data_IF_096477277622
#
_entry.id   IF_096477277622
#
_cell.length_a   1.000
_cell.length_b   1.000
_cell.length_c   1.000
_cell.angle_alpha   90.00
_cell.angle_beta   90.00
_cell.angle_gamma   90.00
#
_symmetry.space_group_name_H-M   'P 1'
#
loop_
_entity.id
_entity.type
_entity.pdbx_description
1 polymer ?
#
# COMPACT_ATOMS: atom_id res chain seq x y z
N UNK A 1 21.33 -3.59 -2.79
CA UNK A 1 20.37 -2.98 -3.97
C UNK A 1 19.53 -2.16 -3.57
N UNK A 2 18.77 -3.34 -2.74
CA UNK A 2 17.34 -3.37 -1.89
C UNK A 2 17.59 -1.61 -0.87
N UNK A 3 18.67 -1.82 0.31
CA UNK A 3 19.35 -0.57 1.12
C UNK A 3 19.24 0.48 -0.12
N UNK A 4 20.07 0.87 -0.62
CA UNK A 4 20.01 2.68 -1.68
C UNK A 4 18.32 2.89 -2.22
N UNK A 5 16.73 1.61 -2.72
CA UNK A 5 16.33 2.33 -2.97
C UNK A 5 15.27 2.35 -1.76
N UNK A 6 15.64 1.78 -0.77
CA UNK A 6 14.49 2.11 0.61
C UNK A 6 14.85 3.28 0.91
N UNK A 7 16.07 4.16 0.58
CA UNK A 7 16.61 5.09 1.75
C UNK A 7 16.11 5.96 0.68
N UNK A 8 16.23 6.11 -0.75
CA UNK A 8 15.43 7.52 -2.11
C UNK A 8 13.79 7.15 -1.52
N UNK A 9 12.80 5.94 -0.90
CA UNK A 9 11.89 5.88 -1.28
C UNK A 9 11.58 6.59 0.08
N UNK A 10 12.08 6.83 0.94
CA UNK A 10 12.11 7.46 2.35
C UNK A 10 11.53 9.04 1.95
N UNK A 11 11.82 9.46 1.06
CA UNK A 11 11.89 11.14 0.88
C UNK A 11 10.13 10.83 0.03
N UNK A 12 10.07 9.72 -0.22
CA UNK A 12 8.61 9.88 -1.29
C UNK A 12 7.45 9.60 -0.44
N UNK A 13 6.76 11.14 -0.65
CA UNK A 13 5.15 10.48 0.73
C UNK A 13 4.36 9.50 -0.32
N UNK A 14 3.00 8.87 0.68
CA UNK A 14 2.26 7.96 0.36
C UNK A 14 0.97 8.54 -0.55
N UNK A 15 1.02 10.13 -0.51
CA UNK A 15 0.55 10.95 -1.70
C UNK A 15 0.77 10.88 -2.88
N UNK A 16 2.40 11.01 -2.94
CA UNK A 16 2.85 11.01 -4.59
C UNK A 16 3.16 9.53 -5.13
N UNK A 17 3.19 8.92 -4.79
CA UNK A 17 3.10 7.70 -4.71
C UNK A 17 1.42 7.37 -5.53
N UNK A 18 0.54 7.74 -4.67
CA UNK A 18 -0.78 7.60 -4.90
C UNK A 18 -1.03 8.77 -6.21
N UNK A 19 -0.59 10.13 -6.77
CA UNK A 19 -0.85 10.70 -7.39
C UNK A 19 -0.40 10.06 -8.93
N UNK A 20 1.02 9.58 -8.56
CA UNK A 20 2.23 8.82 -9.97
C UNK A 20 0.86 7.84 -10.03
N UNK A 21 0.69 6.85 -9.78
CA UNK A 21 -0.35 5.52 -10.30
C UNK A 21 -1.40 5.73 -10.58
N UNK A 22 -2.32 6.90 -10.02
CA UNK A 22 -3.13 7.11 -10.78
C UNK A 22 -3.44 8.06 -12.25
N UNK A 23 -2.07 9.22 -11.77
CA UNK A 23 -2.07 10.05 -13.70
C UNK A 23 -1.18 9.20 -14.11
N UNK A 24 -0.53 8.12 -14.35
CA UNK A 24 0.76 7.84 -15.26
C UNK A 24 -0.32 7.00 -16.44
N UNK A 25 0.80 7.25 -17.47
CA UNK A 25 0.11 7.09 -18.71
C UNK A 25 1.52 6.04 -19.40
N UNK A 26 1.38 5.05 -20.06
CA UNK A 26 0.13 4.52 -19.61
C UNK A 26 -0.29 3.89 -18.17
N UNK A 27 -1.40 3.44 -17.87
CA UNK A 27 -1.82 2.88 -16.53
C UNK A 27 -0.42 1.49 -16.46
N UNK A 28 -0.09 1.84 -14.63
CA UNK A 28 0.66 0.54 -14.09
C UNK A 28 0.00 -0.79 -14.37
N UNK A 29 0.66 -1.46 -14.84
CA UNK A 29 0.36 -3.10 -14.56
C UNK A 29 0.42 -3.78 -13.75
N UNK A 30 -0.24 -4.16 -13.49
CA UNK A 30 -0.72 -5.10 -12.19
C UNK A 30 0.91 -5.84 -11.78
N UNK A 31 1.31 -6.37 -12.52
CA UNK A 31 3.16 -6.69 -11.72
C UNK A 31 3.82 -5.32 -11.73
N UNK A 32 3.69 -4.32 -12.19
CA UNK A 32 4.82 -3.26 -11.17
C UNK A 32 3.58 -2.96 -10.09
N UNK A 33 2.60 -3.04 -9.90
CA UNK A 33 1.87 -2.88 -8.50
C UNK A 33 2.05 -3.99 -7.13
N UNK A 34 2.38 -5.64 -7.87
CA UNK A 34 2.85 -6.55 -7.05
C UNK A 34 4.04 -6.47 -6.92
N UNK A 35 4.94 -6.11 -7.38
CA UNK A 35 6.89 -5.33 -7.10
C UNK A 35 6.35 -4.23 -6.56
N UNK A 36 6.16 -3.25 -6.46
CA UNK A 36 5.47 -2.37 -5.30
C UNK A 36 5.13 -2.76 -3.95
N UNK A 37 4.08 -4.01 -3.61
CA UNK A 37 4.00 -4.43 -2.49
C UNK A 37 4.99 -4.92 -2.40
N UNK A 38 5.52 -6.33 -3.16
CA UNK A 38 6.43 -7.08 -2.54
C UNK A 38 7.76 -6.11 -1.91
N UNK A 39 7.92 -4.99 -2.45
CA UNK A 39 9.49 -4.19 -1.75
C UNK A 39 8.59 -3.35 -0.49
N UNK A 40 7.50 -2.81 -0.40
CA UNK A 40 6.92 -2.50 1.07
C UNK A 40 7.27 -3.49 2.06
N UNK A 41 6.66 -5.11 1.86
CA UNK A 41 6.07 -5.41 2.72
C UNK A 41 7.72 -5.70 2.80
N UNK A 42 8.34 -6.14 2.40
CA UNK A 42 10.18 -6.60 2.77
C UNK A 42 10.81 -5.34 3.28
N UNK A 43 10.08 -3.90 3.46
CA UNK A 43 11.65 -2.89 3.97
C UNK A 43 10.91 -2.79 5.64
N UNK A 44 12.01 -2.56 6.13
CA UNK A 44 11.73 -2.24 7.50
C UNK A 44 9.92 -1.47 7.82
N UNK A 45 9.65 -1.72 9.17
CA UNK A 45 8.72 -0.75 9.28
C UNK A 45 8.56 0.19 9.87
N UNK A 46 7.21 1.17 8.99
CA UNK A 46 7.34 2.62 9.66
C UNK A 46 5.79 2.82 8.86
N UNK A 47 5.55 3.79 9.72
CA UNK A 47 4.51 4.37 9.27
C UNK A 47 3.90 5.27 7.59
N UNK A 48 5.06 5.17 7.39
CA UNK A 48 5.14 5.74 5.73
C UNK A 48 5.31 4.27 4.82
N UNK A 49 6.00 3.17 5.00
CA UNK A 49 6.12 2.56 4.84
C UNK A 49 4.47 1.23 5.01
N UNK A 50 3.91 1.17 5.35
CA UNK A 50 2.76 0.92 5.96
C UNK A 50 1.63 1.34 5.28
N UNK A 51 1.61 2.68 4.91
CA UNK A 51 1.05 3.58 4.42
C UNK A 51 0.49 2.82 2.78
N UNK A 52 2.10 3.22 1.98
CA UNK A 52 2.40 2.84 1.06
C UNK A 52 1.72 1.33 0.78
N UNK A 53 2.33 0.32 1.55
CA UNK A 53 1.67 -0.80 1.42
C UNK A 53 0.14 -0.85 1.27
N UNK A 54 -0.81 -0.58 2.35
CA UNK A 54 -1.97 -0.20 2.30
C UNK A 54 -2.35 0.08 1.23
N UNK A 55 -2.33 1.17 0.39
CA UNK A 55 -2.34 2.28 -0.67
C UNK A 55 -2.41 0.90 -1.79
N UNK A 56 -0.83 0.32 -2.17
CA UNK A 56 -0.67 -0.50 -3.49
C UNK A 56 -1.26 -1.57 -2.89
N UNK A 57 -1.96 -2.43 -2.21
CA UNK A 57 -2.66 -3.37 -1.82
C UNK A 57 -3.95 -2.73 -2.14
N UNK A 58 -4.43 -1.96 -1.64
CA UNK A 58 -5.77 -1.59 -2.18
C UNK A 58 -6.28 -1.15 -3.60
N UNK A 59 -5.05 -0.88 -4.40
CA UNK A 59 -5.49 -0.59 -5.63
C UNK A 59 -5.09 -2.00 -6.45
N UNK A 60 -4.28 -3.12 -6.04
CA UNK A 60 -4.10 -4.43 -6.27
C UNK A 60 -5.25 -4.82 -6.60
N UNK A 61 -6.35 -5.07 -5.38
CA UNK A 61 -7.33 -5.75 -5.13
C UNK A 61 -8.89 -5.23 -5.65
N UNK A 62 -9.02 -4.20 -5.90
CA UNK A 62 -9.71 -3.33 -6.10
C UNK A 62 -9.56 -2.42 -7.46
N UNK A 63 -10.70 -2.46 -8.33
CA UNK A 63 -10.46 -1.45 -9.61
C UNK A 63 -11.99 -0.50 -9.38
N UNK A 64 -11.70 0.70 -10.18
CA UNK A 64 -12.55 1.58 -10.35
C UNK A 64 -14.01 1.28 -11.14
N UNK A 65 -15.14 1.66 -10.42
CA UNK A 65 -16.35 1.65 -11.26
C UNK A 65 -17.14 3.11 -11.42
N UNK A 66 -17.41 3.35 -12.67
CA UNK A 66 -18.40 4.50 -12.22
C UNK A 66 -18.37 5.75 -10.73
N UNK A 67 -18.47 7.02 -11.37
CA UNK A 67 -17.85 7.93 -10.36
C UNK A 67 -17.88 8.03 -9.22
N UNK A 68 -16.09 7.91 -9.56
CA UNK A 68 -14.59 7.19 -8.54
C UNK A 68 -14.83 5.99 -7.75
N UNK A 69 -15.73 5.44 -7.50
CA UNK A 69 -16.35 4.47 -7.05
C UNK A 69 -15.66 3.28 -7.02
N UNK A 70 -15.82 2.50 -6.11
CA UNK A 70 -14.44 1.15 -6.39
C UNK A 70 -14.71 -0.16 -6.22
N UNK A 71 -14.98 -0.79 -6.86
CA UNK A 71 -15.38 -2.65 -6.37
C UNK A 71 -13.77 -3.41 -6.21
N UNK A 72 -13.97 -3.63 -4.67
CA UNK A 72 -13.38 -5.24 -4.76
C UNK A 72 -13.35 -6.45 -5.66
N UNK A 73 -11.73 -7.09 -6.29
CA UNK A 73 -12.20 -8.08 -7.02
C UNK A 73 -12.28 -9.39 -6.60
N UNK A 74 -12.42 -9.54 -5.13
CA UNK A 74 -12.78 -10.68 -4.36
C UNK A 74 -13.22 -10.77 -3.20
N UNK A 75 -13.92 -11.58 -2.65
CA UNK A 75 -14.56 -11.71 -1.77
C UNK A 75 -13.07 -11.43 -0.36
N UNK A 76 -13.51 -10.87 0.91
CA UNK A 76 -12.64 -11.21 2.08
C UNK A 76 -11.67 -12.34 2.19
N UNK A 77 -12.49 -13.34 1.98
CA UNK A 77 -12.04 -15.00 2.28
C UNK A 77 -11.09 -15.78 0.72
N UNK A 78 -11.66 -14.93 0.15
CA UNK A 78 -10.73 -15.17 -1.27
C UNK A 78 -9.62 -14.10 -1.24
N UNK A 79 -9.88 -13.01 -1.17
CA UNK A 79 -8.33 -12.28 -1.40
C UNK A 79 -7.55 -12.52 -0.07
N UNK A 80 -7.59 -12.99 1.23
CA UNK A 80 -6.85 -13.37 2.20
C UNK A 80 -6.17 -14.72 1.81
N UNK A 81 -7.03 -15.39 0.85
CA UNK A 81 -5.79 -17.05 0.27
C UNK A 81 -5.05 -15.84 -1.06
N UNK A 82 -5.23 -15.09 -2.11
CA UNK A 82 -4.42 -14.34 -2.81
C UNK A 82 -3.26 -13.90 -2.31
N UNK A 83 -3.78 -12.81 -0.89
CA UNK A 83 -2.66 -12.90 -0.22
C UNK A 83 -1.09 -13.39 0.27
N UNK A 84 -2.08 -14.04 0.80
CA UNK A 84 -1.23 -15.59 1.34
C UNK A 84 0.00 -16.15 0.17
N UNK A 85 -0.63 -16.42 -1.07
CA UNK A 85 0.17 -16.42 -2.17
C UNK A 85 1.21 -15.73 -2.49
N UNK A 86 0.74 -14.35 -2.27
CA UNK A 86 1.80 -13.26 -2.85
C UNK A 86 2.85 -13.61 -2.04
N UNK A 87 2.55 -13.35 -0.54
CA UNK A 87 3.72 -13.43 0.68
C UNK A 87 4.42 -14.38 0.55
N UNK A 88 4.19 -15.71 0.23
CA UNK A 88 4.66 -17.20 -0.29
C UNK A 88 5.93 -16.89 -1.12
N UNK A 89 4.86 -16.56 -2.31
CA UNK A 89 5.90 -16.19 -3.46
C UNK A 89 6.59 -15.27 -3.53
N UNK A 90 6.67 -13.91 -2.05
CA UNK A 90 7.59 -13.06 -2.25
C UNK A 90 8.96 -13.50 -1.28
N UNK A 91 8.76 -14.43 -0.73
CA UNK A 91 9.46 -14.80 0.41
C UNK A 91 9.52 -14.50 1.96
N UNK A 92 7.90 -13.42 2.18
CA UNK A 92 8.16 -12.49 2.58
C UNK A 92 8.14 -13.12 4.60
N UNK A 93 8.88 -12.39 5.18
CA UNK A 93 8.22 -12.77 7.05
C UNK A 93 7.37 -12.73 7.44
N UNK A 94 6.72 -13.75 7.56
CA UNK A 94 5.45 -13.78 8.76
C UNK A 94 5.47 -13.40 9.74
N UNK A 95 5.88 -12.53 10.37
CA UNK A 95 6.37 -12.29 11.91
C UNK A 95 4.31 -12.13 12.95
N UNK A 96 3.69 -12.42 12.51
CA UNK A 96 2.18 -12.45 12.70
C UNK A 96 1.40 -13.61 11.83
N UNK A 97 1.19 -14.94 12.36
CA UNK A 97 0.61 -16.24 11.35
C UNK A 97 -0.89 -16.25 12.28
N UNK A 98 -1.72 -16.59 11.72
CA UNK A 98 -3.19 -16.89 12.06
C UNK A 98 -2.96 -18.00 12.67
N UNK A 99 -1.86 -19.47 13.29
CA UNK A 99 -1.78 -20.02 13.80
C UNK A 99 -1.26 -19.57 15.07
N UNK A 100 -0.56 -18.84 15.36
CA UNK A 100 0.04 -18.32 16.10
C UNK A 100 -0.36 -17.00 16.91
N UNK A 101 -1.31 -15.90 16.24
CA UNK A 101 -2.08 -15.03 16.43
C UNK A 101 -3.15 -14.74 16.63
N UNK A 102 -3.96 -15.61 16.26
CA UNK A 102 -5.13 -15.73 16.28
C UNK A 102 -6.15 -14.51 17.02
N UNK A 103 -5.80 -14.73 18.45
CA UNK A 103 -6.25 -13.79 19.25
C UNK A 103 -5.79 -12.73 18.94
N UNK A 104 -5.06 -12.18 18.92
CA UNK A 104 -4.86 -10.70 18.50
C UNK A 104 -5.09 -10.32 17.20
N UNK A 105 -5.04 -11.00 16.09
CA UNK A 105 -5.51 -10.67 14.55
C UNK A 105 -7.24 -10.69 14.65
N UNK A 106 -8.31 -11.53 15.49
CA UNK A 106 -9.84 -11.68 15.18
C UNK A 106 -9.92 -10.24 15.44
N UNK A 107 -9.84 -9.70 16.72
CA UNK A 107 -9.93 -7.96 17.31
C UNK A 107 -9.69 -7.24 16.55
N UNK A 108 -8.63 -7.19 15.64
CA UNK A 108 -8.47 -6.36 14.47
C UNK A 108 -9.14 -6.02 13.33
N UNK A 109 -9.56 -7.22 12.77
CA UNK A 109 -10.11 -7.37 11.71
C UNK A 109 -12.34 -7.30 12.34
N UNK A 110 -12.42 -7.54 13.67
CA UNK A 110 -13.42 -7.12 13.76
C UNK A 110 -13.41 -5.68 13.92
N UNK A 111 -12.80 -4.59 14.13
CA UNK A 111 -12.92 -3.36 14.60
C UNK A 111 -12.50 -2.75 13.04
N UNK A 112 -11.75 -2.96 12.08
CA UNK A 112 -11.72 -2.80 10.47
C UNK A 112 -13.50 -2.88 10.08
N UNK A 113 -13.98 -4.25 10.63
CA UNK A 113 -15.55 -4.41 10.06
C UNK A 113 -16.31 -3.41 10.81
N UNK A 114 -16.19 -2.92 11.76
CA UNK A 114 -16.42 -1.89 12.40
C UNK A 114 -16.84 -0.79 11.82
N UNK A 115 -15.74 -0.26 11.55
CA UNK A 115 -15.75 0.83 10.99
C UNK A 115 -16.28 0.87 9.67
N UNK A 116 -16.17 0.20 8.97
CA UNK A 116 -16.98 0.06 7.33
C UNK A 116 -18.54 -0.08 7.96
N UNK A 117 -19.31 -0.66 8.51
CA UNK A 117 -20.02 -0.49 9.45
C UNK A 117 -21.03 0.51 9.85
N UNK A 118 -20.00 1.29 10.50
CA UNK A 118 -20.50 2.61 11.00
C UNK A 118 -20.27 3.99 9.80
N UNK A 119 -19.49 3.46 9.28
CA UNK A 119 -19.32 4.12 7.69
C UNK A 119 -21.22 4.36 6.92
N UNK A 120 -21.14 2.97 6.53
CA UNK A 120 -22.77 2.43 5.86
C UNK A 120 -24.01 3.05 6.51
N UNK A 121 -24.13 3.55 7.95
CA UNK A 121 -24.72 3.57 8.71
C UNK A 121 -25.23 5.16 8.60
N UNK A 122 -23.52 5.55 8.31
CA UNK A 122 -23.87 7.07 8.39
C UNK A 122 -24.78 7.95 7.72
N UNK A 123 -25.96 8.79 7.96
CA UNK A 123 -26.78 9.28 6.79
C UNK A 123 -26.64 10.24 5.67
N UNK A 124 -25.55 10.94 6.48
CA UNK A 124 -25.58 12.16 5.66
C UNK A 124 -23.36 12.47 5.69
N UNK A 125 -23.47 13.13 4.88
CA UNK A 125 -21.92 13.74 5.11
C UNK A 125 -21.76 14.84 6.21
N UNK A 126 -22.40 15.60 6.57
CA UNK A 126 -22.00 16.21 8.26
C UNK A 126 -21.93 14.90 9.02
N UNK A 127 -22.98 14.06 9.11
CA UNK A 127 -22.83 13.09 10.36
C UNK A 127 -21.88 11.72 10.46
N UNK A 128 -21.10 11.77 8.88
CA UNK A 128 -19.70 10.99 8.85
C UNK A 128 -18.92 11.53 9.32
N UNK A 129 -18.67 12.75 8.70
CA UNK A 129 -17.14 14.03 9.37
C UNK A 129 -17.24 14.07 11.04
N UNK A 130 -18.58 14.16 11.23
CA UNK A 130 -19.07 14.51 12.93
C UNK A 130 -18.38 13.11 13.40
N UNK A 131 -18.26 11.97 12.88
CA UNK A 131 -17.66 10.83 13.65
C UNK A 131 -16.44 10.43 13.86
N UNK A 132 -15.41 11.47 13.31
CA UNK A 132 -14.16 11.21 13.15
C UNK A 132 -13.80 10.35 12.41
N UNK A 133 -14.14 9.55 11.92
CA UNK A 133 -13.90 8.02 11.15
C UNK A 133 -13.09 7.90 10.34
N UNK A 134 -12.40 8.73 9.61
CA UNK A 134 -11.53 8.83 9.17
C UNK A 134 -9.85 8.66 10.06
N UNK A 135 -10.00 9.76 11.05
CA UNK A 135 -9.04 9.79 11.97
C UNK A 135 -8.95 8.46 12.90
N UNK A 136 -9.96 8.42 13.29
CA UNK A 136 -9.77 6.85 14.17
C UNK A 136 -9.56 5.70 13.54
N UNK A 137 -9.63 5.86 11.79
CA UNK A 137 -9.06 4.58 11.28
C UNK A 137 -7.65 4.48 10.70
N UNK A 138 -7.29 5.89 10.34
CA UNK A 138 -5.49 6.02 10.79
C UNK A 138 -5.12 5.62 11.82
N UNK A 139 -5.12 6.21 13.08
CA UNK A 139 -5.23 6.00 14.12
C UNK A 139 -5.06 4.84 14.63
N UNK A 140 -6.05 3.82 14.07
CA UNK A 140 -5.87 2.90 14.65
C UNK A 140 -5.51 1.73 13.78
N UNK A 141 -4.80 2.03 12.53
CA UNK A 141 -3.49 1.92 11.51
C UNK A 141 -2.51 1.46 12.44
N UNK A 142 -2.03 2.58 12.72
CA UNK A 142 -0.89 2.79 13.35
C UNK A 142 -0.93 2.54 14.50
N UNK A 143 -1.90 2.27 15.37
CA UNK A 143 -1.80 0.99 16.83
C UNK A 143 -1.67 -0.12 16.32
N UNK A 144 -1.75 -0.50 15.41
CA UNK A 144 -1.75 -1.81 15.28
C UNK A 144 0.08 -2.38 14.34
N UNK A 145 0.97 -1.36 14.53
CA UNK A 145 2.24 -2.03 14.16
C UNK A 145 2.49 -2.67 12.60
N UNK A 146 3.05 -3.63 12.89
CA UNK A 146 3.22 -4.33 12.25
C UNK A 146 1.91 -5.85 11.87
N UNK A 147 1.24 -5.61 12.71
CA UNK A 147 0.00 -6.93 12.69
C UNK A 147 -0.68 -6.47 11.84
N UNK A 148 -0.48 -5.32 11.09
CA UNK A 148 -0.97 -4.58 9.68
C UNK A 148 -0.70 -5.79 8.80
N UNK A 149 0.47 -6.12 8.51
CA UNK A 149 1.25 -7.34 7.69
C UNK A 149 0.51 -8.62 7.86
N UNK A 150 -0.36 -9.01 8.76
CA UNK A 150 -1.02 -10.35 8.51
C UNK A 150 -2.11 -10.29 7.88
N UNK A 151 -2.28 -11.65 6.90
CA UNK A 151 -2.87 -11.40 5.62
C UNK A 151 -4.38 -11.04 6.06
N UNK A 152 -4.90 -11.89 7.15
CA UNK A 152 -6.63 -11.72 7.55
C UNK A 152 -6.84 -9.77 7.81
N UNK A 153 -5.87 -9.25 8.24
CA UNK A 153 -5.65 -7.95 8.37
C UNK A 153 -5.85 -6.86 7.61
N UNK A 154 -4.71 -7.80 6.50
CA UNK A 154 -4.71 -6.56 5.04
C UNK A 154 -5.45 -6.50 4.41
N UNK A 155 -6.55 -7.68 4.03
CA UNK A 155 -7.59 -7.94 3.57
C UNK A 155 -8.85 -7.30 4.24
N UNK A 156 -8.80 -7.32 5.90
CA UNK A 156 -10.19 -6.08 6.25
C UNK A 156 -9.45 -4.71 6.22
N UNK A 157 -8.53 -4.14 5.90
CA UNK A 157 -8.29 -3.08 6.18
C UNK A 157 -8.63 -2.51 4.56
N UNK A 158 -7.87 -3.41 3.81
CA UNK A 158 -8.35 -3.11 1.86
C UNK A 158 -10.25 -2.96 1.96
N UNK A 159 -10.75 -3.97 2.17
CA UNK A 159 -12.59 -4.05 2.54
C UNK A 159 -13.26 -2.83 3.20
N UNK A 160 -12.07 -2.59 4.40
CA UNK A 160 -12.91 -1.07 5.22
C UNK A 160 -12.59 0.14 4.35
N UNK A 161 -10.91 0.13 3.41
CA UNK A 161 -11.15 1.54 2.83
C UNK A 161 -11.84 1.47 1.37
N UNK A 162 -12.02 0.59 1.33
CA UNK A 162 -13.19 0.19 -0.43
C UNK A 162 -14.42 1.05 0.50
N UNK A 163 -15.00 0.38 1.26
CA UNK A 163 -16.22 0.36 1.84
C UNK A 163 -16.97 1.70 1.94
N UNK A 164 -15.58 2.22 2.97
CA UNK A 164 -15.76 3.85 3.69
C UNK A 164 -15.48 4.63 2.63
N UNK A 165 -14.70 4.69 1.18
CA UNK A 165 -14.56 5.52 0.23
C UNK A 165 -15.83 5.61 -0.12
N UNK A 166 -16.10 4.89 -0.31
CA UNK A 166 -17.49 4.26 -1.54
C UNK A 166 -18.76 4.95 -0.66
N UNK A 167 -19.12 4.96 0.48
CA UNK A 167 -20.14 5.67 1.36
C UNK A 167 -19.79 6.99 1.51
N UNK A 168 -18.54 7.45 1.62
CA UNK A 168 -18.25 8.63 1.31
C UNK A 168 -18.66 9.38 -0.04
N UNK A 169 -18.37 8.73 -0.81
CA UNK A 169 -18.79 9.51 -2.80
C UNK A 169 -20.28 9.46 -2.50
N UNK A 170 -21.02 7.74 -1.94
CA UNK A 170 -22.46 8.59 -1.96
C UNK A 170 -23.40 9.67 -0.91
N UNK A 171 -22.59 9.68 -0.09
CA UNK A 171 -22.63 10.73 0.80
C UNK A 171 -22.93 12.39 -0.08
N UNK A 172 -21.44 12.58 -0.86
CA UNK A 172 -21.06 13.70 -1.55
C UNK A 172 -22.33 14.06 -2.44
N UNK A 173 -22.33 12.79 -3.25
CA UNK A 173 -23.62 12.44 -4.27
C UNK A 173 -24.74 13.03 -3.61
N UNK A 174 -25.22 12.71 -3.01
CA UNK A 174 -26.20 12.81 -1.99
C UNK A 174 -26.40 14.36 -1.71
N UNK A 175 -25.06 15.03 -1.28
CA UNK A 175 -25.18 16.31 -0.63
C UNK A 175 -24.88 17.50 -1.94
N UNK A 176 -24.30 17.09 -2.80
CA UNK A 176 -24.87 18.05 -4.50
C UNK A 176 -25.90 17.95 -4.55
N UNK A 177 -26.37 19.20 -4.60
CA UNK A 177 -27.76 19.71 -4.40
C UNK A 177 -28.55 20.22 -3.71
N UNK A 178 -28.03 19.84 -2.10
CA UNK A 178 -28.36 20.19 -0.51
C UNK A 178 -28.11 21.43 0.19
N UNK A 179 -26.75 21.58 -0.44
CA UNK A 179 -26.03 22.47 0.59
C UNK A 179 -25.14 22.61 -0.30
N UNK A 180 -24.37 24.36 -0.03
CA UNK A 180 -23.74 25.05 -0.71
C UNK A 180 -22.24 24.63 -0.81
N UNK A 181 -21.57 24.60 -1.54
CA UNK A 181 -20.00 23.84 -1.96
C UNK A 181 -19.18 24.83 -0.77
N UNK A 182 -19.32 26.22 -0.71
CA UNK A 182 -18.60 26.97 0.32
C UNK A 182 -18.49 26.37 1.85
N UNK A 183 -19.81 26.39 1.87
CA UNK A 183 -19.82 26.39 3.46
C UNK A 183 -19.88 24.79 4.24
N UNK A 184 -19.40 23.75 2.95
CA UNK A 184 -18.83 22.64 3.14
C UNK A 184 -17.20 22.57 3.70
N UNK A 185 -17.05 23.21 2.61
CA UNK A 185 -15.27 23.46 2.02
C UNK A 185 -15.10 24.60 3.38
N UNK A 186 -15.56 25.16 3.78
CA UNK A 186 -15.17 26.34 4.72
C UNK A 186 -15.25 25.53 6.47
N UNK A 187 -15.90 24.18 6.53
CA UNK A 187 -16.00 23.30 7.53
C UNK A 187 -14.94 22.42 7.49
N UNK A 188 -14.64 22.11 6.39
CA UNK A 188 -14.23 20.32 6.18
C UNK A 188 -12.88 20.55 5.27
N UNK A 189 -12.56 21.60 4.55
CA UNK A 189 -11.96 21.36 3.00
C UNK A 189 -10.75 20.96 2.99
N UNK A 190 -9.79 21.69 3.86
CA UNK A 190 -8.15 21.06 3.62
C UNK A 190 -7.46 20.35 4.72
N UNK A 191 -8.20 19.80 5.74
CA UNK A 191 -7.73 19.06 6.42
C UNK A 191 -8.50 17.36 6.64
N UNK A 192 -9.05 17.28 5.74
CA UNK A 192 -9.93 15.91 5.29
C UNK A 192 -9.34 15.52 3.86
N UNK A 193 -9.02 16.42 3.32
CA UNK A 193 -8.61 15.61 1.51
C UNK A 193 -7.72 14.78 1.86
N UNK A 194 -6.67 15.31 2.76
CA UNK A 194 -5.56 14.09 2.98
C UNK A 194 -5.44 12.94 3.93
N UNK A 195 -6.52 13.27 4.77
CA UNK A 195 -7.06 11.94 5.69
C UNK A 195 -7.43 10.82 4.87
N UNK A 196 -9.13 11.55 4.22
CA UNK A 196 -9.97 10.72 3.34
C UNK A 196 -9.10 9.88 2.38
N UNK A 197 -8.04 10.94 1.98
CA UNK A 197 -7.72 10.10 0.74
C UNK A 197 -6.26 8.94 1.56
N UNK A 198 -6.06 9.34 2.11
CA UNK A 198 -5.08 8.24 3.11
C UNK A 198 -5.74 6.85 3.25
N UNK A 199 -6.86 7.26 4.12
CA UNK A 199 -7.75 6.15 4.44
C UNK A 199 -8.43 5.51 3.43
N UNK A 200 -8.77 6.11 2.48
CA UNK A 200 -9.45 5.41 1.36
C UNK A 200 -8.62 4.94 0.71
N UNK A 201 -7.37 4.73 0.32
CA UNK A 201 -6.42 4.76 -0.57
C UNK A 201 -6.87 5.13 -1.85
N UNK A 202 -7.32 6.71 -2.43
CA UNK A 202 -7.58 6.93 -3.54
C UNK A 202 -7.36 8.48 -3.57
N UNK A 203 -6.96 9.38 -4.00
CA UNK A 203 -7.12 10.68 -4.24
C UNK A 203 -8.61 11.22 -4.61
N UNK A 204 -8.94 11.69 -3.38
CA UNK A 204 -10.53 12.20 -3.03
C UNK A 204 -10.60 13.69 -2.63
N UNK A 205 -10.43 14.56 -3.05
CA UNK A 205 -10.78 15.92 -3.49
C UNK A 205 -12.04 16.57 -2.81
N UNK A 206 -12.42 16.71 -1.79
CA UNK A 206 -13.69 17.37 -1.32
C UNK A 206 -14.65 18.02 -1.80
N UNK A 207 -13.44 19.35 -2.57
CA UNK A 207 -14.52 20.66 -3.24
C UNK A 207 -14.59 20.15 -5.01
N UNK A 208 -13.73 19.27 -5.73
CA UNK A 208 -13.42 18.52 -6.96
C UNK A 208 -14.90 17.91 -6.47
N UNK A 209 -14.93 16.72 -5.56
CA UNK A 209 -15.92 16.05 -5.67
C UNK A 209 -17.21 16.73 -5.19
N UNK A 210 -17.71 17.99 -4.78
CA UNK A 210 -18.65 18.46 -4.73
C UNK A 210 -19.27 19.46 -5.74
N UNK A 211 -18.38 19.57 -6.58
CA UNK A 211 -18.71 20.73 -7.81
C UNK A 211 -19.03 19.62 -9.14
N UNK A 212 -18.18 18.29 -8.82
CA UNK A 212 -18.78 16.99 -10.04
C UNK A 212 -18.09 17.67 -10.78
N UNK A 213 -18.29 16.07 -12.41
CA UNK A 213 -17.65 16.49 -13.53
C UNK A 213 -18.16 17.59 -14.21
N UNK A 214 -18.93 17.95 -14.40
CA UNK A 214 -19.14 18.41 -15.11
C UNK A 214 -19.64 19.94 -15.26
N UNK A 215 -18.89 20.92 -14.19
CA UNK A 215 -18.17 21.96 -13.71
C UNK A 215 -16.79 22.00 -14.10
N UNK A 216 -15.93 21.34 -13.85
CA UNK A 216 -14.32 21.11 -14.31
C UNK A 216 -14.04 20.91 -15.72
N UNK A 217 -15.25 20.61 -16.48
CA UNK A 217 -15.07 20.83 -18.07
C UNK A 217 -15.05 22.08 -18.91
N UNK A 218 -16.21 22.80 -17.97
CA UNK A 218 -15.93 23.89 -17.97
C UNK A 218 -15.11 25.21 -18.37
N UNK A 219 -14.45 24.58 -17.27
CA UNK A 219 -13.10 25.47 -16.52
C UNK A 219 -12.04 25.14 -17.04
N UNK A 220 -11.90 23.74 -17.86
CA UNK A 220 -11.03 23.67 -18.57
C UNK A 220 -11.28 23.99 -20.01
N UNK A 221 -12.34 24.84 -20.58
CA UNK A 221 -12.36 25.26 -21.64
C UNK A 221 -11.93 26.73 -21.89
N UNK A 222 -11.66 27.42 -21.15
CA UNK A 222 -11.33 28.79 -20.48
C UNK A 222 -10.03 29.22 -20.13
N UNK A 223 -9.46 27.57 -20.44
CA UNK A 223 -7.56 28.14 -20.39
C UNK A 223 -7.10 27.62 -21.39
N UNK A 224 -7.14 29.63 -22.14
CA UNK A 224 -6.21 30.11 -23.44
C UNK A 224 -4.85 30.11 -23.04
N UNK A 225 -4.09 28.97 -23.66
CA UNK A 225 -2.67 28.18 -23.68
C UNK A 225 -2.04 29.12 -24.19
N UNK A 226 -2.39 29.89 -25.21
CA UNK A 226 -1.66 31.36 -25.70
C UNK A 226 -0.77 32.31 -25.76
N UNK A 227 -0.64 32.49 -24.31
CA UNK A 227 0.06 33.50 -23.35
C UNK A 227 1.04 33.01 -22.45
N UNK A 228 2.22 32.82 -22.38
CA UNK A 228 2.95 33.61 -21.83
C UNK A 228 4.72 32.51 -22.19
N UNK A 229 5.43 32.57 -23.46
CA UNK A 229 6.55 32.49 -23.32
C UNK A 229 7.44 33.01 -24.09
N UNK A 230 8.59 34.18 -23.50
CA UNK A 230 9.16 35.23 -24.27
C UNK A 230 10.03 34.79 -25.23
N UNK A 231 9.87 35.31 -26.69
CA UNK A 231 10.84 34.73 -27.61
C UNK A 231 12.43 34.66 -27.82
N UNK A 232 12.54 33.87 -28.42
CA UNK A 232 14.04 33.90 -29.31
C UNK A 232 13.50 32.81 -30.01
N UNK A 233 14.49 33.31 -31.60
CA UNK A 233 13.65 32.20 -32.80
C UNK A 233 14.35 31.28 -33.38
N UNK A 234 13.57 30.64 -33.94
CA UNK A 234 14.05 29.42 -35.09
C UNK A 234 12.70 28.64 -36.00
N UNK A 235 12.47 29.61 -37.08
CA UNK A 235 12.46 29.13 -38.58
C UNK A 235 10.99 28.59 -38.87
N UNK A 236 10.34 29.20 -39.45
CA UNK A 236 8.69 28.80 -40.17
C UNK A 236 9.11 27.97 -40.64
N UNK A 237 7.89 26.40 -40.76
CA UNK A 237 7.41 26.54 -41.81
C UNK A 237 6.00 26.28 -42.35
N UNK A 238 5.73 27.18 -43.07
CA UNK A 238 3.98 27.38 -43.63
C UNK A 238 2.79 26.07 -43.53
N UNK A 239 1.78 27.08 -42.62
CA UNK A 239 0.02 26.42 -42.96
C UNK A 239 -0.07 25.63 -44.30
N UNK A 240 -1.21 24.75 -44.05
CA UNK A 240 -2.31 24.22 -44.90
C UNK A 240 -3.50 23.07 -44.58
N UNK A 241 -4.51 23.85 -44.85
CA UNK A 241 -5.96 23.81 -44.01
C UNK A 241 -6.35 22.36 -44.17
N UNK A 242 -7.97 22.33 -43.77
CA UNK A 242 -8.72 21.35 -43.77
C UNK A 242 -8.67 20.53 -44.95
N UNK A 243 -9.19 19.12 -44.75
CA UNK A 243 -10.83 18.92 -45.35
C UNK A 243 -11.23 17.58 -44.35
N UNK A 244 -12.63 17.42 -44.55
CA UNK A 244 -12.94 16.30 -43.91
C UNK A 244 -13.22 15.22 -44.78
N UNK A 245 -12.74 14.08 -44.74
CA UNK A 245 -13.45 13.14 -45.88
C UNK A 245 -13.40 11.70 -45.30
N UNK A 246 -14.48 10.78 -45.36
CA UNK A 246 -14.90 9.89 -44.50
C UNK A 246 -14.39 8.48 -44.46
N UNK A 247 -14.25 7.62 -43.72
CA UNK A 247 -14.27 6.42 -43.00
C UNK A 247 -14.47 5.59 -44.55
N UNK A 248 -13.56 5.22 -45.02
CA UNK A 248 -13.83 3.44 -45.82
C UNK A 248 -12.62 2.70 -45.17
N UNK A 249 -13.29 1.39 -44.55
CA UNK A 249 -12.50 0.46 -44.24
C UNK A 249 -12.23 -0.71 -44.99
N UNK A 250 -11.12 -0.66 -45.94
CA UNK A 250 -10.46 -1.59 -46.27
C UNK A 250 -10.11 -2.86 -45.49
N UNK A 251 -10.79 -4.00 -44.97
CA UNK A 251 -10.59 -5.15 -44.81
C UNK A 251 -9.39 -6.27 -46.11
N UNK A 252 -8.41 -6.60 -45.29
CA UNK A 252 -7.53 -7.08 -46.22
C UNK A 252 -6.15 -6.72 -47.20
N UNK A 253 -5.62 -6.26 -46.75
CA UNK A 253 -4.29 -6.20 -47.25
C UNK A 253 -3.20 -6.47 -46.20
N UNK A 254 -3.00 -7.43 -45.39
CA UNK A 254 -2.15 -8.13 -44.19
C UNK A 254 -0.57 -8.36 -44.98
N UNK A 255 -0.17 -7.46 -44.68
CA UNK A 255 2.03 -7.35 -44.92
C UNK A 255 2.04 -9.01 -44.33
N UNK A 256 2.68 -9.86 -45.21
CA UNK A 256 3.28 -11.23 -44.93
C UNK A 256 4.29 -11.10 -44.17
N UNK A 257 5.00 -10.27 -43.96
CA UNK A 257 6.04 -9.67 -42.64
C UNK A 257 5.36 -9.39 -41.50
N UNK A 258 4.00 -8.55 -41.60
CA UNK A 258 3.64 -8.53 -40.51
C UNK A 258 3.05 -9.85 -39.58
N UNK A 259 2.16 -10.60 -40.61
CA UNK A 259 1.65 -11.95 -40.22
C UNK A 259 3.17 -12.96 -39.45
N UNK A 260 4.10 -13.01 -39.93
CA UNK A 260 5.42 -13.61 -39.40
C UNK A 260 5.89 -13.59 -38.27
N UNK A 261 6.08 -11.95 -37.77
CA UNK A 261 6.30 -11.36 -36.77
C UNK A 261 5.39 -11.78 -35.62
N UNK A 262 3.44 -11.54 -36.06
CA UNK A 262 2.96 -12.17 -35.02
C UNK A 262 2.85 -13.13 -34.34
N UNK A 263 3.00 -14.28 -35.58
CA UNK A 263 3.27 -15.70 -35.30
C UNK A 263 4.47 -15.67 -34.70
N UNK A 264 5.71 -15.35 -34.38
CA UNK A 264 6.98 -15.06 -34.15
C UNK A 264 6.40 -14.52 -32.30
N UNK A 265 6.17 -13.85 -32.47
CA UNK A 265 6.00 -13.35 -30.74
C UNK A 265 5.00 -14.20 -30.51
N UNK A 266 3.71 -14.88 -30.82
CA UNK A 266 3.31 -16.22 -30.26
C UNK A 266 3.85 -17.24 -29.81
N UNK A 267 4.81 -17.26 -31.09
CA UNK A 267 6.04 -18.83 -30.03
C UNK A 267 6.89 -18.12 -29.41
N UNK A 268 7.53 -16.98 -29.21
CA UNK A 268 8.32 -16.43 -28.30
C UNK A 268 6.98 -16.83 -27.04
N UNK A 269 6.00 -16.21 -27.04
CA UNK A 269 5.21 -15.95 -25.67
C UNK A 269 4.79 -17.41 -25.13
N UNK A 270 4.35 -18.03 -26.13
CA UNK A 270 4.38 -19.98 -26.07
C UNK A 270 5.88 -20.39 -25.29
N UNK A 271 6.64 -19.56 -25.81
CA UNK A 271 8.12 -20.03 -25.61
C UNK A 271 8.62 -19.80 -24.05
N UNK A 272 8.81 -18.71 -23.98
CA UNK A 272 8.47 -18.09 -22.48
C UNK A 272 7.69 -18.34 -21.54
N UNK A 273 6.57 -19.09 -21.44
CA UNK A 273 5.42 -19.71 -20.71
C UNK A 273 5.69 -21.07 -20.33
N UNK A 274 6.24 -21.62 -21.64
CA UNK A 274 7.07 -23.21 -21.31
C UNK A 274 8.43 -22.65 -20.53
N UNK A 275 9.35 -22.19 -21.17
CA UNK A 275 10.29 -22.08 -20.25
C UNK A 275 10.01 -21.56 -18.71
N UNK A 276 9.08 -20.24 -18.63
CA UNK A 276 8.62 -20.41 -17.27
C UNK A 276 8.23 -21.52 -16.44
N UNK A 277 7.63 -22.43 -16.63
CA UNK A 277 7.04 -23.42 -16.54
C UNK A 277 8.04 -24.43 -16.22
N UNK A 278 8.69 -24.51 -17.35
CA UNK A 278 10.38 -25.56 -16.79
C UNK A 278 11.62 -25.02 -16.15
N UNK A 279 11.14 -23.77 -16.17
CA UNK A 279 12.34 -23.25 -14.87
C UNK A 279 12.24 -22.53 -13.38
N UNK A 280 10.78 -22.29 -13.57
CA UNK A 280 10.39 -21.75 -12.15
C UNK A 280 10.36 -23.28 -11.26
N UNK A 281 11.12 -24.27 -11.75
CA UNK A 281 12.03 -25.20 -10.45
C UNK A 281 13.28 -25.43 -10.29
N UNK A 282 14.23 -24.11 -10.72
CA UNK A 282 15.43 -24.09 -10.42
C UNK A 282 16.02 -22.77 -10.44
N UNK A 283 15.90 -22.20 -9.07
CA UNK A 283 16.97 -21.35 -8.55
C UNK A 283 16.43 -20.05 -8.81
N UNK A 284 15.75 -19.42 -7.78
CA UNK A 284 15.96 -18.50 -6.69
C UNK A 284 15.81 -19.03 -5.77
N UNK A 285 17.28 -19.33 -4.74
CA UNK A 285 17.04 -19.24 -3.41
C UNK A 285 16.42 -18.18 -2.79
N UNK A 286 14.76 -18.26 -2.44
CA UNK A 286 14.37 -17.89 -1.61
C UNK A 286 14.75 -17.65 0.01
N UNK A 287 15.43 -16.07 0.45
CA UNK A 287 15.58 -16.54 1.51
C UNK A 287 14.80 -16.84 2.66
N UNK A 288 14.03 -17.88 2.46
CA UNK A 288 13.60 -18.28 3.81
C UNK A 288 13.32 -17.78 5.04
N UNK A 289 12.51 -17.00 5.65
CA UNK A 289 12.87 -16.34 6.99
C UNK A 289 13.38 -17.93 7.79
N UNK A 290 14.17 -17.99 8.57
CA UNK A 290 14.70 -19.27 9.01
C UNK A 290 14.15 -19.02 10.48
N UNK A 291 13.26 -19.70 11.23
CA UNK A 291 13.30 -20.01 12.43
C UNK A 291 14.35 -20.12 13.43
N UNK A 292 14.95 -18.96 14.52
CA UNK A 292 15.48 -19.66 15.38
C UNK A 292 15.19 -20.17 16.39
N UNK A 293 15.40 -20.96 17.02
CA UNK A 293 15.10 -21.70 18.38
C UNK A 293 15.49 -20.90 19.64
N UNK A 294 14.73 -20.20 20.45
CA UNK A 294 15.15 -19.75 21.28
C UNK A 294 14.68 -20.40 22.49
N UNK A 295 14.26 -21.92 22.38
CA UNK A 295 13.77 -22.43 23.59
C UNK A 295 14.66 -23.05 24.93
N UNK A 296 15.55 -23.40 24.13
CA UNK A 296 16.94 -23.36 24.86
C UNK A 296 18.08 -22.38 25.82
N UNK A 297 17.56 -21.05 25.66
CA UNK A 297 18.18 -19.99 25.69
C UNK A 297 17.27 -19.42 26.87
N UNK A 298 18.21 -18.35 27.37
CA UNK A 298 17.82 -17.10 28.62
C UNK A 298 16.93 -16.05 28.27
N UNK A 299 17.13 -15.80 26.52
CA UNK A 299 16.01 -15.07 25.96
C UNK A 299 14.46 -15.51 25.96
N UNK A 300 14.21 -16.65 26.06
CA UNK A 300 12.82 -17.10 26.11
C UNK A 300 11.90 -16.41 27.54
N UNK A 301 12.69 -16.20 28.34
CA UNK A 301 12.12 -15.34 29.31
C UNK A 301 11.39 -13.98 29.15
N UNK A 302 12.29 -13.78 28.24
CA UNK A 302 11.95 -12.14 27.57
C UNK A 302 11.32 -11.92 25.67
N UNK A 303 11.62 -13.28 25.24
CA UNK A 303 10.96 -13.55 23.86
C UNK A 303 10.20 -14.51 23.58
N UNK A 304 9.06 -14.70 23.32
CA UNK A 304 8.27 -14.79 22.90
C UNK A 304 8.17 -15.83 21.34
N UNK A 305 9.22 -15.24 20.29
CA UNK A 305 9.83 -16.11 19.36
C UNK A 305 11.05 -15.26 18.32
N UNK A 306 11.78 -15.48 17.56
CA UNK A 306 12.74 -15.18 17.18
C UNK A 306 12.92 -16.02 15.43
N UNK A 307 12.93 -14.86 14.78
CA UNK A 307 12.85 -15.22 13.06
C UNK A 307 14.11 -14.57 12.68
N UNK A 308 14.96 -14.96 11.36
CA UNK A 308 16.12 -14.63 11.07
C UNK A 308 15.93 -14.52 9.33
N UNK A 309 16.26 -13.00 8.68
CA UNK A 309 16.61 -12.97 7.40
C UNK A 309 17.18 -11.96 7.30
N UNK A 310 18.22 -12.57 6.07
CA UNK A 310 19.66 -12.16 5.96
C UNK A 310 20.66 -11.59 7.17
N UNK A 311 20.83 -10.03 7.27
CA UNK A 311 21.59 -9.71 8.76
C UNK A 311 20.70 -9.36 9.49
N UNK A 312 19.37 -9.52 9.60
CA UNK A 312 19.00 -9.04 10.63
C UNK A 312 18.10 -10.29 11.59
N UNK A 313 17.77 -9.95 12.82
CA UNK A 313 17.00 -10.71 13.92
C UNK A 313 15.71 -10.22 14.36
N UNK A 314 14.78 -10.64 14.19
CA UNK A 314 13.64 -10.33 14.38
C UNK A 314 12.86 -10.74 15.80
N UNK A 315 12.93 -10.03 17.06
CA UNK A 315 12.13 -10.87 18.26
C UNK A 315 10.78 -10.33 18.31
N UNK A 316 10.08 -11.38 18.69
CA UNK A 316 8.61 -10.28 19.52
C UNK A 316 8.60 -10.87 21.04
N UNK A 317 8.83 -9.35 22.06
CA UNK A 317 9.01 -9.95 23.59
C UNK A 317 7.82 -10.12 24.12
N UNK A 318 7.84 -10.40 24.84
CA UNK A 318 6.63 -11.32 26.17
C UNK A 318 6.59 -9.98 26.88
N UNK A 319 5.46 -9.30 27.70
CA UNK A 319 5.42 -8.71 28.49
C UNK A 319 6.18 -8.84 29.95
N UNK A 320 7.19 -9.73 29.72
CA UNK A 320 7.93 -9.51 31.01
C UNK A 320 9.19 -8.32 30.61
N UNK A 321 9.13 -8.06 29.72
CA UNK A 321 10.35 -6.92 28.83
C UNK A 321 9.79 -5.91 29.90
N UNK A 322 8.69 -5.00 29.65
CA UNK A 322 7.37 -4.13 30.25
C UNK A 322 7.82 -3.71 31.18
N UNK A 323 8.00 -5.05 32.59
CA UNK A 323 8.76 -4.81 33.68
C UNK A 323 10.68 -4.72 33.93
N UNK A 324 10.83 -4.41 33.12
CA UNK A 324 12.76 -3.62 32.98
C UNK A 324 13.19 -2.90 32.97
N UNK A 325 13.79 -2.50 33.70
CA UNK A 325 14.25 -0.76 33.59
C UNK A 325 15.00 -0.54 32.32
N UNK A 326 15.46 0.59 31.97
CA UNK A 326 15.95 1.01 30.75
C UNK A 326 17.68 0.52 30.87
N UNK A 327 17.97 0.30 31.86
CA UNK A 327 19.32 -0.05 31.80
C UNK A 327 19.41 -1.66 31.88
N UNK A 328 18.20 -2.75 32.31
CA UNK A 328 18.36 -4.18 32.01
C UNK A 328 17.83 -4.76 30.98
N UNK A 329 17.46 -3.19 29.85
CA UNK A 329 16.88 -3.44 28.66
C UNK A 329 17.73 -2.98 27.86
N UNK A 330 18.63 -2.44 27.97
CA UNK A 330 19.72 -2.24 27.91
C UNK A 330 20.78 -3.10 27.35
N UNK A 331 20.87 -3.95 28.70
CA UNK A 331 21.78 -5.44 29.07
C UNK A 331 20.80 -6.43 28.11
N UNK A 332 19.84 -6.24 28.12
CA UNK A 332 19.13 -7.96 27.72
C UNK A 332 19.36 -7.45 26.03
N UNK A 333 19.09 -6.32 25.32
CA UNK A 333 18.94 -6.04 23.94
C UNK A 333 20.67 -6.42 23.31
N UNK A 334 21.79 -6.22 24.38
CA UNK A 334 23.11 -6.34 24.05
C UNK A 334 23.20 -8.10 24.35
N UNK A 335 22.47 -8.67 25.15
CA UNK A 335 22.40 -10.11 25.07
C UNK A 335 21.69 -10.51 23.73
N UNK A 336 20.59 -10.32 23.20
CA UNK A 336 20.27 -10.60 21.36
C UNK A 336 21.01 -10.38 20.81
N UNK A 337 21.68 -9.06 20.17
CA UNK A 337 22.96 -8.67 19.73
C UNK A 337 24.42 -9.35 19.61
N UNK A 338 24.53 -9.87 20.72
CA UNK A 338 25.18 -11.16 20.89
C UNK A 338 25.21 -12.69 20.50
N UNK A 339 24.25 -12.76 20.87
CA UNK A 339 23.33 -14.10 20.10
C UNK A 339 23.14 -13.46 18.59
N UNK A 340 22.87 -12.65 18.11
CA UNK A 340 22.65 -12.59 16.77
C UNK A 340 23.76 -12.78 15.79
N UNK A 341 24.55 -11.89 16.14
CA UNK A 341 26.13 -12.29 16.61
C UNK A 341 26.82 -13.42 15.92
N UNK A 342 26.72 -13.97 16.74
CA UNK A 342 26.76 -15.60 16.92
C UNK A 342 26.41 -16.48 15.92
N UNK A 343 25.11 -15.93 15.05
CA UNK A 343 24.90 -16.38 14.25
C UNK A 343 24.74 -15.72 12.31
N UNK A 344 25.87 -14.65 12.72
CA UNK A 344 26.43 -14.17 11.71
C UNK A 344 25.09 -13.07 11.00
N UNK A 345 24.35 -12.80 11.85
CA UNK A 345 23.10 -11.74 12.06
C UNK A 345 24.07 -10.03 12.56
N UNK A 346 24.03 -9.13 12.14
CA UNK A 346 24.36 -8.20 12.54
C UNK A 346 23.71 -6.65 13.16
N UNK A 347 21.98 -6.80 13.20
CA UNK A 347 20.67 -6.51 13.51
C UNK A 347 20.01 -7.22 14.39
N UNK A 348 19.20 -6.38 15.06
CA UNK A 348 18.28 -7.01 16.15
C UNK A 348 17.07 -5.94 16.27
N UNK A 349 15.73 -6.50 15.78
CA UNK A 349 14.94 -5.62 16.35
C UNK A 349 13.95 -6.28 16.90
N UNK A 350 13.59 -5.55 17.95
CA UNK A 350 12.99 -6.27 19.13
C UNK A 350 11.31 -5.51 18.90
N UNK A 351 10.26 -6.00 18.97
CA UNK A 351 8.62 -5.86 18.67
C UNK A 351 8.11 -6.49 19.59
N UNK A 352 6.81 -5.61 20.27
CA UNK A 352 5.92 -5.77 21.37
C UNK A 352 5.11 -6.83 20.50
N UNK A 353 3.86 -7.09 20.99
CA UNK A 353 3.03 -8.25 21.00
C UNK A 353 2.12 -7.63 19.46
N UNK A 354 2.01 -6.21 19.82
CA UNK A 354 1.74 -5.22 18.46
C UNK A 354 2.45 -5.69 16.93
N UNK A 355 3.43 -5.73 16.90
CA UNK A 355 4.70 -5.54 16.05
C UNK A 355 5.06 -3.92 16.14
N UNK A 356 4.84 -3.55 16.87
CA UNK A 356 5.80 -2.48 17.25
C UNK A 356 6.85 -2.29 17.39
N UNK A 357 7.89 -1.78 16.80
CA UNK A 357 9.45 -1.46 17.05
C UNK A 357 9.20 -0.89 18.75
N UNK A 358 9.77 -1.38 19.51
CA UNK A 358 10.32 -1.40 20.75
C UNK A 358 11.59 -1.30 21.51
N UNK A 359 12.82 -1.79 20.93
CA UNK A 359 13.91 -1.29 21.10
C UNK A 359 14.63 -1.96 19.21
N UNK A 360 15.99 -1.24 18.97
CA UNK A 360 16.55 -1.72 17.79
C UNK A 360 18.00 -1.86 18.31
N UNK A 361 18.51 -3.14 18.01
CA UNK A 361 20.48 -2.77 17.51
C UNK A 361 21.49 -3.36 16.79
N UNK A 362 22.45 -2.62 16.09
CA UNK A 362 23.01 -3.05 15.87
C UNK A 362 24.73 -3.09 16.25
N UNK A 363 25.87 -3.17 15.86
CA UNK A 363 27.22 -2.74 16.24
C UNK A 363 27.68 -1.45 16.60
N UNK A 364 26.97 -0.97 15.97
CA UNK A 364 27.58 0.67 16.73
C UNK A 364 26.15 1.49 17.45
N UNK A 365 25.43 0.82 17.44
CA UNK A 365 24.07 1.71 17.18
C UNK A 365 22.72 0.76 18.31
N UNK A 366 22.71 1.35 19.72
CA UNK A 366 21.28 0.50 20.52
C UNK A 366 20.02 1.87 21.29
N UNK A 367 19.90 1.38 20.52
CA UNK A 367 18.11 2.58 20.87
C UNK A 367 17.14 1.81 21.85
N UNK A 368 16.41 1.82 22.69
CA UNK A 368 14.86 1.51 22.83
C UNK A 368 14.01 2.99 22.60
N UNK A 369 12.94 2.17 21.86
CA UNK A 369 11.44 3.31 21.42
C UNK A 369 10.93 3.32 22.57
N UNK A 370 10.40 4.41 23.24
CA UNK A 370 10.07 4.44 24.21
C UNK A 370 8.03 4.03 23.90
N UNK A 371 7.86 3.71 25.24
CA UNK A 371 6.05 3.60 24.49
C UNK A 371 5.31 4.84 24.51
N UNK A 372 5.42 5.11 22.84
CA UNK A 372 4.23 6.06 22.70
C UNK A 372 3.09 5.88 22.69
#
# INVERSE_FOLDING_TARGET
MVFWLAERDKAISVANIRRFCENSRPVLSSQALMALARFYRNSPFNESVRGKFDFVMTRLFAREVDSEKRLLLFGRKEMIGHIKTLYENWSSIELFTHEENQAEIAPVVAKFTHFAGEAEHSESLDALLKTDIFERIRVFKEDIGELFFAPEVAAAAIDCNVRVGNRFIDLIAAARGSQPVAEIEEKYGYSYDQLISNTTGKTLLLVDLLRGSDDLAADMDEIDFTSAIPNTPAKQATKASSDRSSLKFELFGVNKWFLAATILILLVSVGVYVWADMFAGSQANAVVAKDIDISATELKQHLRMARATNETLYCVIEPSWDGLNEDAQKEFLKKVLDFAGKRGLKKVNLLNYKGRSVAYAAEDRLELLGPS
#
